data_IF_782262368158
#
_entry.id   IF_782262368158
#
_cell.length_a   1.000
_cell.length_b   1.000
_cell.length_c   1.000
_cell.angle_alpha   90.00
_cell.angle_beta   90.00
_cell.angle_gamma   90.00
#
_symmetry.space_group_name_H-M   'P 1'
#
loop_
_entity.id
_entity.type
_entity.pdbx_description
1 polymer ?
#
# COMPACT_ATOMS: atom_id res chain seq x y z
N UNK A 1 -37.69 -14.41 -38.79
CA UNK A 1 -36.37 -14.02 -38.66
C UNK A 1 -36.70 -12.10 -37.59
N UNK A 2 -36.00 -12.07 -36.86
CA UNK A 2 -36.03 -10.61 -35.95
C UNK A 2 -35.15 -11.18 -34.82
N UNK A 3 -34.24 -10.33 -35.09
CA UNK A 3 -32.51 -10.28 -34.84
C UNK A 3 -32.57 -9.45 -33.37
N UNK A 4 -32.36 -9.83 -31.84
CA UNK A 4 -32.49 -8.95 -31.19
C UNK A 4 -30.80 -9.01 -30.66
N UNK A 5 -30.65 -7.49 -31.38
CA UNK A 5 -29.39 -6.85 -31.07
C UNK A 5 -28.94 -6.80 -29.41
N UNK A 6 -27.96 -7.76 -28.54
CA UNK A 6 -27.51 -7.72 -27.79
C UNK A 6 -27.33 -6.11 -27.20
N UNK A 7 -27.76 -5.65 -26.46
CA UNK A 7 -27.18 -3.93 -25.97
C UNK A 7 -26.21 -4.58 -24.94
N UNK A 8 -24.99 -4.22 -25.11
CA UNK A 8 -23.76 -4.73 -24.19
C UNK A 8 -23.20 -2.99 -23.96
N UNK A 9 -24.64 -1.97 -23.04
CA UNK A 9 -23.95 -1.91 -22.14
C UNK A 9 -22.60 -1.96 -20.95
N UNK A 10 -21.64 -1.53 -20.87
CA UNK A 10 -20.98 -2.40 -19.76
C UNK A 10 -21.06 -1.62 -18.14
N UNK A 11 -21.92 -2.98 -17.39
CA UNK A 11 -22.79 -3.13 -16.46
C UNK A 11 -21.43 -1.65 -15.48
N UNK A 12 -21.89 -0.68 -15.26
CA UNK A 12 -21.70 0.73 -14.85
C UNK A 12 -20.77 -0.33 -13.12
N UNK A 13 -19.96 0.01 -13.02
CA UNK A 13 -19.21 -0.55 -11.67
C UNK A 13 -19.80 0.71 -10.55
N UNK A 14 -20.72 0.40 -10.00
CA UNK A 14 -21.07 1.11 -8.76
C UNK A 14 -19.75 2.04 -8.01
N UNK A 15 -19.93 3.07 -8.21
CA UNK A 15 -18.80 4.07 -7.87
C UNK A 15 -19.06 4.64 -6.29
N UNK A 16 -18.23 3.78 -5.40
CA UNK A 16 -18.28 3.89 -3.94
C UNK A 16 -17.06 4.68 -2.92
N UNK A 17 -17.33 5.41 -1.92
CA UNK A 17 -16.38 6.52 -1.61
C UNK A 17 -16.53 5.39 -0.14
N UNK A 18 -15.69 4.99 0.33
CA UNK A 18 -15.19 4.64 1.89
C UNK A 18 -14.28 5.45 3.01
N UNK A 19 -14.71 5.21 4.05
CA UNK A 19 -13.46 6.27 4.73
C UNK A 19 -12.82 5.24 5.89
N UNK A 20 -11.58 6.07 6.23
CA UNK A 20 -10.63 4.88 7.50
C UNK A 20 -10.53 6.01 8.02
N UNK A 21 -10.93 6.02 9.50
CA UNK A 21 -10.93 6.61 10.17
C UNK A 21 -10.25 6.06 11.60
N UNK A 22 -9.16 7.04 11.97
CA UNK A 22 -8.61 6.49 13.02
C UNK A 22 -8.72 6.91 14.45
N UNK A 23 -8.60 6.27 15.54
CA UNK A 23 -9.06 7.15 16.99
C UNK A 23 -7.25 7.51 17.19
N UNK A 24 -6.83 7.85 18.84
CA UNK A 24 -6.16 8.26 19.38
C UNK A 24 -5.38 7.30 19.61
N UNK A 25 -5.77 5.82 19.83
CA UNK A 25 -5.15 4.41 20.09
C UNK A 25 -4.95 3.94 18.46
N UNK A 26 -5.30 4.67 17.29
CA UNK A 26 -4.52 4.03 16.14
C UNK A 26 -5.57 3.14 15.31
N UNK A 27 -6.94 2.93 16.34
CA UNK A 27 -7.78 1.65 16.03
C UNK A 27 -8.60 2.38 14.76
N UNK A 28 -8.89 1.42 13.24
CA UNK A 28 -10.04 1.86 12.76
C UNK A 28 -11.19 1.35 13.09
N UNK A 29 -12.01 2.77 12.30
CA UNK A 29 -13.63 2.93 12.71
C UNK A 29 -14.40 1.81 11.62
N UNK A 30 -15.12 0.77 12.25
CA UNK A 30 -16.12 -0.02 11.61
C UNK A 30 -17.48 0.19 11.11
N UNK A 31 -18.39 -0.13 10.28
CA UNK A 31 -19.58 -0.08 10.95
C UNK A 31 -19.66 -1.73 10.57
N UNK A 32 -21.41 -2.07 11.03
CA UNK A 32 -21.63 -3.48 10.75
C UNK A 32 -22.66 -3.32 9.83
N UNK A 33 -22.79 -4.13 8.47
CA UNK A 33 -23.61 -4.18 7.60
C UNK A 33 -25.26 -4.34 8.42
N UNK A 34 -26.63 -3.98 8.28
CA UNK A 34 -27.63 -4.79 8.46
C UNK A 34 -27.41 -6.03 8.05
N UNK A 35 -28.64 -6.81 8.34
CA UNK A 35 -28.30 -8.27 8.29
C UNK A 35 -29.07 -8.21 6.90
N UNK A 36 -29.94 -7.51 6.61
CA UNK A 36 -31.21 -7.88 5.21
C UNK A 36 -30.23 -7.24 3.90
N UNK A 37 -28.60 -6.72 4.06
CA UNK A 37 -28.30 -6.07 2.96
C UNK A 37 -27.36 -7.07 2.26
N UNK A 38 -26.82 -7.41 1.13
CA UNK A 38 -25.64 -7.86 0.57
C UNK A 38 -24.41 -8.09 1.22
N UNK A 39 -23.88 -9.05 1.38
CA UNK A 39 -23.43 -9.16 2.71
C UNK A 39 -23.70 -8.85 4.11
N UNK A 40 -24.85 -9.11 4.29
CA UNK A 40 -25.51 -8.32 5.53
C UNK A 40 -24.80 -8.97 7.01
N UNK A 41 -24.05 -8.38 7.88
CA UNK A 41 -23.71 -8.77 9.06
C UNK A 41 -22.12 -8.83 8.64
N UNK A 42 -21.63 -8.59 7.84
CA UNK A 42 -20.03 -8.36 8.07
C UNK A 42 -20.07 -6.89 8.39
N UNK A 43 -18.77 -6.29 8.91
CA UNK A 43 -17.94 -5.15 8.77
C UNK A 43 -17.81 -4.91 7.24
N UNK A 44 -17.79 -3.38 7.89
CA UNK A 44 -17.25 -2.40 6.24
C UNK A 44 -16.73 -1.10 6.93
N UNK A 45 -15.79 -0.55 6.04
CA UNK A 45 -15.08 0.75 6.37
C UNK A 45 -16.71 2.00 6.04
N UNK A 46 -16.95 2.45 6.97
CA UNK A 46 -18.08 3.56 6.60
C UNK A 46 -17.99 4.29 5.46
N UNK A 47 -19.01 4.88 5.07
CA UNK A 47 -19.35 5.64 3.42
C UNK A 47 -20.04 4.86 2.43
N UNK A 48 -20.35 5.75 1.16
CA UNK A 48 -21.42 5.21 0.68
C UNK A 48 -21.40 5.25 -1.39
N UNK A 49 -22.59 5.20 -1.75
CA UNK A 49 -21.89 5.23 -3.28
C UNK A 49 -22.27 6.73 -3.80
N UNK A 50 -21.44 7.10 -4.74
CA UNK A 50 -21.00 8.70 -5.05
C UNK A 50 -22.71 8.51 -6.00
N UNK A 51 -22.83 9.74 -5.94
CA UNK A 51 -24.24 10.61 -6.51
C UNK A 51 -23.72 10.66 -8.25
N UNK A 52 -25.07 10.54 -8.88
CA UNK A 52 -24.40 11.36 -10.54
C UNK A 52 -23.74 13.18 -10.29
N UNK A 53 -22.82 13.30 -10.65
CA UNK A 53 -22.16 14.80 -10.86
C UNK A 53 -21.38 14.75 -9.65
N UNK A 54 -21.30 14.01 -8.43
CA UNK A 54 -20.26 13.73 -7.47
C UNK A 54 -19.02 12.89 -7.77
N UNK A 55 -17.92 14.01 -6.72
CA UNK A 55 -16.24 13.26 -7.05
C UNK A 55 -16.17 12.26 -5.67
N UNK A 56 -15.30 11.33 -5.99
CA UNK A 56 -15.55 10.50 -4.53
C UNK A 56 -15.33 10.96 -3.45
N UNK A 57 -14.59 12.17 -2.94
CA UNK A 57 -14.25 12.95 -2.11
C UNK A 57 -15.46 13.74 -1.73
N UNK A 58 -16.44 13.71 -2.38
CA UNK A 58 -17.53 14.82 -1.98
C UNK A 58 -19.06 13.69 -1.23
N UNK A 59 -18.88 12.67 -2.30
CA UNK A 59 -19.47 11.27 -1.58
C UNK A 59 -19.21 11.16 -0.45
N UNK A 60 -17.93 11.11 0.72
CA UNK A 60 -17.19 10.30 0.94
C UNK A 60 -17.45 11.53 2.42
N UNK A 61 -17.33 12.63 2.25
CA UNK A 61 -17.69 14.03 3.19
C UNK A 61 -19.50 13.48 3.65
N UNK A 62 -20.12 13.49 2.30
CA UNK A 62 -21.91 13.54 2.48
C UNK A 62 -22.04 12.28 3.30
N UNK A 63 -21.45 11.23 3.14
CA UNK A 63 -22.20 9.94 3.42
C UNK A 63 -21.69 9.81 4.93
N UNK A 64 -20.52 10.48 5.69
CA UNK A 64 -19.94 10.23 6.74
C UNK A 64 -20.71 11.28 7.39
N UNK A 65 -21.26 12.46 7.23
CA UNK A 65 -21.69 13.11 7.45
C UNK A 65 -23.40 12.47 8.02
N UNK A 66 -23.81 11.39 7.26
CA UNK A 66 -24.96 10.83 6.92
C UNK A 66 -25.40 9.60 8.25
N UNK A 67 -24.28 8.70 7.90
CA UNK A 67 -24.37 7.95 8.55
C UNK A 67 -23.38 7.89 10.24
N UNK A 68 -22.48 8.84 10.09
CA UNK A 68 -21.87 8.83 11.39
C UNK A 68 -21.86 10.03 12.09
N UNK A 69 -22.73 11.17 11.60
CA UNK A 69 -22.40 12.28 12.18
C UNK A 69 -21.59 13.22 12.00
N UNK A 70 -20.07 12.98 11.25
CA UNK A 70 -18.77 13.28 11.19
C UNK A 70 -19.12 14.64 10.41
N UNK A 71 -18.17 16.06 10.54
CA UNK A 71 -18.12 16.54 9.39
C UNK A 71 -16.29 16.36 9.43
N UNK A 72 -16.43 15.99 7.90
CA UNK A 72 -14.68 15.55 7.19
C UNK A 72 -13.50 17.14 7.09
N UNK A 73 -12.87 17.24 7.61
CA UNK A 73 -12.57 18.15 7.04
C UNK A 73 -11.15 17.89 6.54
N UNK A 74 -10.31 17.16 6.32
CA UNK A 74 -9.15 16.54 5.91
C UNK A 74 -9.53 14.80 5.52
N UNK A 75 -9.30 14.49 4.32
CA UNK A 75 -8.81 13.24 4.01
C UNK A 75 -7.62 13.12 3.21
N UNK A 76 -7.24 12.15 2.53
CA UNK A 76 -6.40 11.91 1.64
C UNK A 76 -6.68 10.24 0.91
N UNK A 77 -6.20 10.26 -0.31
CA UNK A 77 -6.17 9.01 -1.07
C UNK A 77 -5.72 7.85 -0.19
N UNK A 78 -6.32 6.74 -0.17
CA UNK A 78 -5.29 5.48 0.48
C UNK A 78 -5.13 4.50 -0.59
N UNK A 79 -6.14 3.92 -1.21
CA UNK A 79 -6.49 2.95 -2.33
C UNK A 79 -7.81 2.95 -3.38
N UNK A 80 -7.29 2.78 -4.22
CA UNK A 80 -8.81 2.48 -5.19
C UNK A 80 -8.33 0.91 -5.58
N UNK A 81 -9.93 0.14 -4.94
CA UNK A 81 -10.16 -1.30 -5.60
C UNK A 81 -11.38 -1.24 -6.62
N UNK A 82 -11.15 -2.18 -7.65
CA UNK A 82 -11.98 -2.52 -8.69
C UNK A 82 -12.04 -3.83 -8.33
N UNK A 83 -13.11 -4.47 -7.56
CA UNK A 83 -13.62 -5.51 -7.56
C UNK A 83 -14.91 -6.54 -8.24
N UNK A 84 -14.27 -7.26 -8.97
CA UNK A 84 -15.98 -8.55 -9.35
C UNK A 84 -16.01 -9.49 -8.76
N UNK A 85 -17.15 -9.28 -8.25
CA UNK A 85 -17.63 -10.50 -7.41
C UNK A 85 -18.54 -11.73 -8.70
N UNK A 86 -19.20 -12.60 -8.39
CA UNK A 86 -19.88 -13.76 -9.16
C UNK A 86 -21.06 -12.77 -10.03
N UNK A 87 -21.83 -11.86 -9.20
CA UNK A 87 -22.88 -11.55 -9.28
C UNK A 87 -22.98 -9.91 -9.71
N UNK A 88 -21.95 -9.41 -9.37
CA UNK A 88 -21.62 -7.72 -9.60
C UNK A 88 -20.47 -7.49 -9.53
N UNK A 89 -20.08 -6.06 -9.95
CA UNK A 89 -18.72 -5.33 -9.58
C UNK A 89 -18.96 -4.65 -8.72
N UNK A 90 -17.76 -3.41 -8.37
CA UNK A 90 -17.71 -2.34 -7.29
C UNK A 90 -16.22 -1.92 -7.54
N UNK A 91 -16.60 -0.78 -7.93
CA UNK A 91 -15.87 0.50 -7.71
C UNK A 91 -15.41 1.31 -6.60
N UNK A 92 -14.35 1.00 -5.35
CA UNK A 92 -13.85 1.91 -4.23
C UNK A 92 -13.15 2.60 -4.47
N UNK A 93 -13.35 4.33 -4.06
CA UNK A 93 -12.62 4.79 -3.54
C UNK A 93 -12.02 5.43 -2.32
N UNK A 94 -11.40 4.70 -1.48
CA UNK A 94 -10.71 4.58 0.25
C UNK A 94 -9.78 5.94 0.29
N UNK A 95 -10.53 6.74 1.40
CA UNK A 95 -9.78 7.68 1.76
C UNK A 95 -9.32 7.35 3.29
N UNK A 96 -8.28 7.92 3.80
CA UNK A 96 -7.85 8.28 5.38
C UNK A 96 -8.16 9.43 5.52
N UNK A 97 -9.02 9.49 6.82
CA UNK A 97 -9.79 10.68 7.23
C UNK A 97 -8.58 10.93 7.92
N UNK A 98 -7.74 12.27 7.81
CA UNK A 98 -7.22 12.85 8.46
C UNK A 98 -7.14 14.18 9.55
N UNK A 99 -8.60 14.20 9.74
CA UNK A 99 -9.35 15.26 10.22
C UNK A 99 -10.60 15.24 9.89
N UNK A 100 -11.27 15.50 11.28
CA UNK A 100 -13.06 15.62 10.88
C UNK A 100 -13.08 16.22 12.51
N UNK A 101 -14.61 17.05 12.42
CA UNK A 101 -15.19 17.16 13.95
C UNK A 101 -16.64 16.31 14.08
N UNK A 102 -16.98 16.38 15.46
CA UNK A 102 -17.89 15.42 15.94
C UNK A 102 -17.36 13.98 16.89
N UNK A 103 -18.25 13.51 17.03
CA UNK A 103 -18.04 11.48 17.52
C UNK A 103 -18.82 11.29 17.01
N UNK A 104 -17.97 10.10 16.46
CA UNK A 104 -18.88 9.07 15.16
C UNK A 104 -19.72 8.32 16.05
N UNK A 105 -21.11 8.27 15.60
CA UNK A 105 -22.12 7.56 15.72
C UNK A 105 -23.10 6.60 15.04
N UNK A 106 -23.57 5.36 15.03
CA UNK A 106 -24.60 4.85 13.98
C UNK A 106 -25.99 5.49 14.03
N UNK A 107 -26.01 6.64 13.21
CA UNK A 107 -27.23 7.40 12.75
C UNK A 107 -28.31 6.75 11.84
N UNK A 108 -27.72 5.46 11.54
CA UNK A 108 -29.13 4.49 10.86
C UNK A 108 -28.89 3.07 11.53
N UNK A 109 -28.29 3.10 13.34
CA UNK A 109 -28.77 2.40 14.09
C UNK A 109 -27.53 1.12 13.83
N UNK A 110 -26.71 1.39 13.03
CA UNK A 110 -25.75 0.82 12.90
C UNK A 110 -24.62 0.41 13.91
N UNK A 111 -23.98 -1.20 14.48
CA UNK A 111 -23.06 -0.76 15.48
C UNK A 111 -22.26 -0.49 15.07
N UNK A 112 -21.46 -0.06 15.43
CA UNK A 112 -19.95 0.57 15.41
C UNK A 112 -18.81 0.04 16.20
N UNK A 113 -17.20 -0.36 16.26
CA UNK A 113 -16.21 -0.81 16.64
C UNK A 113 -15.10 0.17 15.84
N UNK A 114 -14.30 0.37 17.05
CA UNK A 114 -13.08 0.11 17.16
C UNK A 114 -11.82 -0.69 17.33
N UNK A 115 -11.54 -0.85 16.01
CA UNK A 115 -10.51 -2.13 15.68
C UNK A 115 -9.40 -1.55 15.68
N UNK A 116 -8.42 -2.89 16.02
CA UNK A 116 -6.98 -2.37 16.17
C UNK A 116 -6.49 -3.21 14.87
N UNK A 117 -5.58 -2.36 13.91
CA UNK A 117 -5.13 -3.27 12.59
C UNK A 117 -4.82 -5.03 12.91
N UNK A 118 -4.44 -5.17 13.87
CA UNK A 118 -4.05 -6.72 14.02
C UNK A 118 -5.19 -7.73 13.97
N UNK A 119 -6.60 -7.01 14.67
CA UNK A 119 -7.15 -7.82 14.84
C UNK A 119 -8.49 -7.61 13.35
N UNK A 120 -8.35 -7.14 12.92
CA UNK A 120 -8.97 -6.93 11.81
C UNK A 120 -9.16 -8.21 11.15
N UNK A 121 -8.16 -9.34 11.17
CA UNK A 121 -8.55 -10.39 10.24
C UNK A 121 -9.73 -11.26 11.21
N UNK A 122 -9.88 -11.24 12.18
CA UNK A 122 -10.93 -11.69 13.20
C UNK A 122 -12.30 -10.90 13.27
N UNK A 123 -12.40 -9.43 12.38
CA UNK A 123 -13.66 -9.10 12.01
C UNK A 123 -13.83 -9.41 10.22
N UNK A 124 -15.05 -10.69 10.13
CA UNK A 124 -15.16 -10.71 8.52
C UNK A 124 -15.43 -9.61 7.36
N UNK A 125 -14.70 -9.21 7.03
CA UNK A 125 -14.67 -7.96 6.12
C UNK A 125 -15.33 -8.70 4.49
N UNK A 126 -15.55 -7.66 3.91
CA UNK A 126 -15.93 -8.16 2.24
C UNK A 126 -14.77 -8.53 1.66
N UNK A 127 -14.59 -9.10 0.59
CA UNK A 127 -13.17 -9.87 -0.25
C UNK A 127 -12.70 -8.59 -0.90
N UNK A 128 -13.50 -7.52 -1.32
CA UNK A 128 -12.91 -6.33 -1.98
C UNK A 128 -11.69 -5.56 -1.15
N UNK A 129 -12.41 -5.70 0.11
CA UNK A 129 -10.93 -4.81 1.86
C UNK A 129 -10.06 -5.34 1.70
N UNK A 130 -9.62 -6.57 1.64
CA UNK A 130 -8.57 -6.98 1.67
C UNK A 130 -7.22 -6.26 1.18
N UNK A 131 -7.13 -6.09 0.00
CA UNK A 131 -6.21 -4.71 -0.69
C UNK A 131 -6.36 -3.55 0.90
N UNK A 132 -7.39 -3.14 0.95
CA UNK A 132 -7.63 -1.48 2.01
C UNK A 132 -6.75 -2.11 3.30
N UNK A 133 -6.91 -3.26 4.17
CA UNK A 133 -6.71 -3.90 5.17
C UNK A 133 -5.10 -4.12 4.88
N UNK A 134 -4.05 -4.12 3.87
CA UNK A 134 -3.05 -4.56 3.29
C UNK A 134 -2.54 -3.13 3.10
N UNK A 135 -2.69 -1.57 2.53
CA UNK A 135 -2.75 -0.86 2.57
C UNK A 135 -2.67 -0.05 3.84
N UNK A 136 -3.07 -0.57 4.93
CA UNK A 136 -3.68 0.16 6.19
C UNK A 136 -2.47 0.03 6.96
N UNK A 137 -1.72 -1.31 6.91
CA UNK A 137 -0.59 -1.84 7.51
C UNK A 137 0.51 -1.59 6.81
N UNK A 138 0.58 -0.85 5.46
CA UNK A 138 1.40 -0.42 5.32
C UNK A 138 2.17 1.25 5.51
N UNK A 139 3.45 1.47 5.90
CA UNK A 139 3.67 2.36 6.11
C UNK A 139 3.71 3.38 4.83
N UNK A 140 3.14 4.97 4.70
CA UNK A 140 3.34 5.42 3.05
C UNK A 140 4.81 5.81 3.02
N UNK A 141 5.50 5.41 3.78
CA UNK A 141 7.54 5.52 3.01
C UNK A 141 7.95 4.34 3.32
N UNK A 142 8.76 3.83 2.13
CA UNK A 142 9.42 2.47 1.87
C UNK A 142 10.99 2.93 1.60
N UNK A 143 11.71 3.31 2.61
CA UNK A 143 13.00 3.52 2.46
C UNK A 143 13.93 2.58 1.85
N UNK A 144 15.08 2.60 0.56
CA UNK A 144 15.86 1.71 0.48
C UNK A 144 17.23 1.93 0.55
N UNK A 145 18.13 0.99 1.33
CA UNK A 145 19.33 0.69 1.81
C UNK A 145 20.19 0.50 0.73
N UNK A 146 20.95 1.56 0.23
CA UNK A 146 21.94 0.83 -0.64
C UNK A 146 23.37 1.77 -0.43
N UNK A 147 24.22 1.22 -0.96
CA UNK A 147 25.37 2.29 -1.38
C UNK A 147 26.32 2.47 -0.48
N UNK A 148 26.04 1.49 0.74
CA UNK A 148 26.82 1.63 1.97
C UNK A 148 28.08 1.62 2.04
N UNK A 149 28.71 0.81 0.97
CA UNK A 149 29.88 0.10 1.18
C UNK A 149 30.51 -0.78 2.20
N UNK A 150 30.67 -0.63 3.52
CA UNK A 150 30.85 -0.58 4.36
C UNK A 150 29.96 -0.97 5.50
N UNK A 151 30.20 -2.01 6.28
CA UNK A 151 29.36 -2.60 7.40
C UNK A 151 28.98 -1.35 8.44
N UNK A 152 29.81 -0.40 8.36
CA UNK A 152 29.43 0.34 9.26
C UNK A 152 28.71 1.76 8.88
N UNK A 153 28.61 1.96 7.89
CA UNK A 153 27.84 2.69 7.03
C UNK A 153 26.26 2.44 7.30
N UNK A 154 26.54 0.77 6.39
CA UNK A 154 24.69 0.26 6.40
C UNK A 154 24.23 0.09 7.93
N UNK A 155 25.30 -0.07 9.02
CA UNK A 155 24.87 -0.26 10.53
C UNK A 155 24.22 1.35 10.95
N UNK A 156 25.01 2.49 10.59
CA UNK A 156 24.03 4.19 10.62
C UNK A 156 23.45 4.39 10.21
N UNK A 157 23.35 4.13 8.89
CA UNK A 157 21.95 4.00 8.26
C UNK A 157 20.44 3.58 8.73
N UNK A 158 20.94 2.45 8.90
CA UNK A 158 19.96 1.43 9.50
C UNK A 158 19.13 2.18 11.00
N UNK A 159 20.03 2.13 12.09
CA UNK A 159 19.83 3.14 13.58
C UNK A 159 19.01 4.63 12.84
N UNK A 160 19.65 5.00 12.07
CA UNK A 160 19.02 6.61 11.50
C UNK A 160 17.01 6.33 10.95
N UNK A 161 16.96 5.36 9.90
CA UNK A 161 15.63 4.95 9.58
C UNK A 161 14.85 4.99 10.88
N UNK A 162 15.16 3.39 11.75
CA UNK A 162 14.50 3.33 12.88
C UNK A 162 14.56 4.41 14.26
N UNK A 163 15.57 5.01 14.12
CA UNK A 163 15.43 6.27 14.69
C UNK A 163 14.08 7.79 14.38
N UNK A 164 14.24 7.24 12.85
CA UNK A 164 12.80 8.23 12.30
C UNK A 164 11.31 7.56 11.97
N UNK A 165 11.45 6.16 12.81
CA UNK A 165 9.75 5.86 13.28
C UNK A 165 10.33 5.82 11.48
N UNK A 166 10.60 4.62 10.42
CA UNK A 166 10.57 4.36 9.74
C UNK A 166 10.36 2.07 10.01
N UNK A 167 9.07 1.92 9.66
CA UNK A 167 9.10 0.68 9.90
C UNK A 167 8.73 -0.48 8.54
N UNK A 168 9.04 -0.01 7.57
CA UNK A 168 9.43 -0.85 6.24
C UNK A 168 10.48 -0.45 5.44
N UNK A 169 11.39 -1.25 5.91
CA UNK A 169 12.54 -0.48 5.21
C UNK A 169 13.29 -1.94 3.58
N UNK A 170 13.84 -1.56 2.60
CA UNK A 170 14.75 -2.26 1.74
C UNK A 170 16.20 -2.12 1.89
N UNK A 171 16.30 -3.07 2.44
CA UNK A 171 18.06 -3.35 1.99
C UNK A 171 18.55 -4.49 0.73
N UNK A 172 18.52 -2.95 -0.04
CA UNK A 172 18.92 -3.60 -1.45
C UNK A 172 20.46 -4.17 -1.03
N UNK A 173 21.44 -3.33 -0.59
CA UNK A 173 23.14 -3.36 -0.74
C UNK A 173 23.53 -4.25 -1.98
N UNK A 174 23.52 -4.07 -2.98
CA UNK A 174 24.29 -4.75 -3.85
C UNK A 174 25.59 -4.66 -4.10
N UNK A 175 26.42 -3.97 -3.25
CA UNK A 175 27.46 -3.55 -2.97
C UNK A 175 27.91 -4.43 -1.79
N UNK A 176 27.62 -5.20 -1.12
CA UNK A 176 28.36 -6.55 -0.21
C UNK A 176 27.60 -7.83 -1.20
N UNK A 177 29.32 -8.30 -0.76
CA UNK A 177 29.27 -9.68 -1.32
C UNK A 177 27.85 -10.89 -0.41
N UNK A 178 27.19 -11.93 -0.65
CA UNK A 178 25.99 -12.42 0.25
C UNK A 178 26.96 -12.74 1.47
N UNK A 179 27.84 -13.16 1.60
CA UNK A 179 28.61 -13.71 2.66
C UNK A 179 28.46 -12.60 4.04
N UNK A 180 28.95 -11.14 3.94
CA UNK A 180 29.01 -9.73 4.47
C UNK A 180 27.42 -9.53 4.54
N UNK A 181 26.56 -9.55 3.46
CA UNK A 181 25.25 -9.28 3.76
C UNK A 181 24.45 -10.43 4.94
N UNK A 182 25.08 -11.40 4.90
CA UNK A 182 24.28 -12.34 5.89
C UNK A 182 25.03 -12.29 7.53
N UNK A 183 26.22 -12.03 7.81
CA UNK A 183 26.78 -11.76 8.86
C UNK A 183 26.24 -10.29 9.37
N UNK A 184 25.93 -9.25 8.24
CA UNK A 184 25.26 -8.05 8.86
C UNK A 184 23.96 -8.35 8.78
N UNK A 185 23.64 -8.71 8.86
CA UNK A 185 21.79 -9.43 8.53
C UNK A 185 21.32 -9.47 10.26
N UNK A 186 22.68 -10.50 10.91
CA UNK A 186 22.06 -11.10 12.48
C UNK A 186 22.35 -9.89 13.56
N UNK A 187 23.22 -9.51 12.70
CA UNK A 187 23.79 -7.72 13.62
C UNK A 187 22.30 -6.69 13.87
N UNK A 188 21.74 -6.83 12.34
CA UNK A 188 20.42 -5.89 12.37
C UNK A 188 19.43 -6.45 13.04
N UNK A 189 19.07 -7.81 13.18
CA UNK A 189 17.65 -8.34 13.69
C UNK A 189 17.52 -8.18 15.17
N UNK A 190 18.61 -7.99 15.90
CA UNK A 190 18.07 -6.97 17.25
C UNK A 190 17.58 -5.69 17.03
N UNK A 191 18.20 -5.02 16.51
CA UNK A 191 17.63 -3.63 16.29
C UNK A 191 16.13 -3.51 15.39
N UNK A 192 15.98 -4.62 14.20
CA UNK A 192 14.61 -4.25 13.42
C UNK A 192 13.43 -4.65 14.69
N UNK A 193 13.97 -5.68 15.42
CA UNK A 193 12.99 -6.17 16.15
C UNK A 193 12.59 -5.25 16.81
N UNK A 194 13.17 -4.65 18.17
CA UNK A 194 13.51 -3.91 18.92
C UNK A 194 12.14 -2.60 18.38
N UNK A 195 12.74 -2.29 17.33
CA UNK A 195 12.09 -0.94 16.41
C UNK A 195 10.40 -1.44 15.94
N UNK A 196 10.05 -2.46 16.15
CA UNK A 196 9.10 -3.64 15.41
C UNK A 196 9.12 -3.16 13.87
N UNK A 197 9.77 -2.56 12.98
CA UNK A 197 10.39 -2.92 11.85
C UNK A 197 10.38 -4.10 10.99
N UNK A 198 10.21 -3.85 10.08
CA UNK A 198 10.10 -5.05 8.71
C UNK A 198 11.23 -4.85 7.46
N UNK A 199 12.28 -5.60 7.80
CA UNK A 199 13.15 -5.44 6.61
C UNK A 199 13.61 -6.03 5.84
N UNK A 200 13.19 -5.19 4.77
CA UNK A 200 12.66 -6.44 3.08
C UNK A 200 14.64 -6.88 2.43
N UNK A 201 14.04 -7.89 2.46
CA UNK A 201 15.69 -8.71 1.84
C UNK A 201 15.77 -8.89 0.36
N UNK A 202 16.96 -8.50 -0.43
CA UNK A 202 16.61 -9.48 -1.79
C UNK A 202 16.59 -11.16 -1.51
N UNK A 203 15.75 -11.32 -2.91
CA UNK A 203 15.15 -12.77 -3.21
C UNK A 203 16.62 -13.63 -3.65
N UNK A 204 17.34 -12.68 -4.07
CA UNK A 204 18.52 -14.00 -5.00
C UNK A 204 19.84 -13.93 -4.34
N UNK A 205 19.52 -14.03 -2.56
CA UNK A 205 20.27 -14.23 -1.78
C UNK A 205 19.82 -15.64 -0.83
N UNK A 206 18.56 -16.16 -1.63
CA UNK A 206 17.89 -16.98 -1.24
C UNK A 206 18.24 -17.23 0.49
N UNK A 207 18.19 -16.14 1.13
CA UNK A 207 17.72 -16.13 2.71
C UNK A 207 16.34 -16.84 3.32
N UNK A 208 16.43 -17.90 3.92
CA UNK A 208 14.87 -18.80 4.13
C UNK A 208 13.90 -17.07 4.72
N UNK A 209 12.69 -17.64 5.03
CA UNK A 209 11.89 -17.19 5.91
C UNK A 209 12.21 -17.37 7.07
N UNK A 210 12.31 -16.47 8.31
CA UNK A 210 12.21 -16.17 9.57
C UNK A 210 11.01 -15.04 10.47
N UNK A 211 9.85 -16.38 10.51
CA UNK A 211 8.89 -15.86 10.89
C UNK A 211 9.27 -14.95 11.90
N UNK A 212 8.23 -14.20 12.72
CA UNK A 212 8.61 -13.18 14.09
C UNK A 212 10.11 -12.33 14.72
N UNK A 213 10.81 -12.81 12.85
CA UNK A 213 12.10 -11.66 12.88
C UNK A 213 11.86 -10.37 12.38
N UNK A 214 10.50 -10.04 11.99
CA UNK A 214 10.40 -8.92 11.02
C UNK A 214 11.39 -8.79 9.54
N UNK A 215 10.93 -9.78 8.78
CA UNK A 215 11.76 -9.87 7.40
C UNK A 215 10.85 -10.48 6.81
N UNK A 216 11.13 -9.15 5.12
CA UNK A 216 10.15 -9.54 4.10
C UNK A 216 11.14 -9.82 3.00
N UNK A 217 10.43 -10.24 1.53
CA UNK A 217 11.25 -10.63 0.78
C UNK A 217 10.73 -9.33 -0.44
N UNK A 218 11.87 -9.19 -0.83
CA UNK A 218 11.74 -8.06 -2.15
C UNK A 218 12.24 -8.77 -3.83
N UNK A 219 11.49 -9.39 -4.39
CA UNK A 219 11.31 -9.74 -5.70
C UNK A 219 12.20 -8.83 -6.63
N UNK A 220 12.93 -8.72 -7.11
CA UNK A 220 14.02 -8.18 -8.30
C UNK A 220 12.71 -8.40 -9.70
N UNK A 221 13.04 -8.01 -11.15
CA UNK A 221 12.93 -8.42 -11.96
C UNK A 221 12.79 -9.67 -12.40
N UNK A 222 13.65 -10.29 -12.39
CA UNK A 222 14.21 -11.78 -12.67
C UNK A 222 13.79 -12.42 -11.59
N UNK A 223 13.43 -12.69 -10.44
CA UNK A 223 13.27 -13.24 -9.60
C UNK A 223 11.42 -12.57 -9.24
N UNK A 224 10.76 -12.03 -9.88
CA UNK A 224 8.91 -11.91 -10.27
C UNK A 224 9.06 -13.08 -11.46
N UNK A 225 9.81 -12.94 -12.45
CA UNK A 225 9.58 -13.41 -14.01
C UNK A 225 9.40 -14.89 -13.45
N UNK A 226 9.98 -15.49 -12.41
CA UNK A 226 10.64 -16.70 -12.28
C UNK A 226 9.57 -17.09 -11.10
N UNK A 227 8.90 -16.00 -10.61
CA UNK A 227 7.92 -16.22 -9.08
C UNK A 227 6.75 -17.31 -10.01
N UNK A 228 5.82 -18.26 -9.36
CA UNK A 228 4.55 -18.91 -9.14
C UNK A 228 3.90 -18.75 -8.82
N UNK A 229 4.27 -18.38 -8.00
CA UNK A 229 3.12 -18.45 -6.73
C UNK A 229 4.28 -17.29 -5.67
N UNK A 230 3.07 -16.74 -4.66
CA UNK A 230 3.29 -16.09 -3.54
C UNK A 230 4.73 -16.90 -2.42
N UNK A 231 5.39 -16.41 -2.35
CA UNK A 231 6.57 -17.09 -1.19
C UNK A 231 6.11 -16.99 -0.05
N UNK A 232 6.00 -18.00 0.58
CA UNK A 232 5.49 -18.81 2.14
C UNK A 232 6.59 -17.98 2.72
N UNK A 233 5.75 -17.85 4.60
CA UNK A 233 6.76 -17.97 5.41
C UNK A 233 7.20 -16.40 5.73
N UNK A 234 6.77 -15.85 4.76
CA UNK A 234 7.62 -13.89 4.76
C UNK A 234 6.30 -12.65 5.32
N UNK A 235 6.87 -12.10 6.35
CA UNK A 235 5.53 -11.39 6.56
C UNK A 235 5.12 -10.41 5.68
N UNK A 236 5.88 -9.85 4.34
CA UNK A 236 5.69 -9.27 3.18
C UNK A 236 6.05 -9.72 2.18
N UNK A 237 5.88 -9.87 1.21
CA UNK A 237 6.12 -9.95 -0.24
C UNK A 237 6.06 -8.65 -0.98
N UNK A 238 7.17 -8.29 -1.81
CA UNK A 238 6.56 -6.71 -2.32
C UNK A 238 7.65 -7.75 -4.11
N UNK A 239 7.29 -7.21 -5.09
CA UNK A 239 8.14 -7.08 -6.34
C UNK A 239 8.32 -5.80 -6.63
N UNK A 240 9.89 -5.33 -7.27
CA UNK A 240 9.63 -4.52 -8.25
C UNK A 240 9.67 -4.60 -9.54
N UNK A 241 8.64 -3.54 -9.88
CA UNK A 241 7.88 -3.59 -11.38
C UNK A 241 8.22 -2.41 -12.18
N UNK A 242 8.10 -2.22 -13.48
CA UNK A 242 8.34 -1.37 -14.87
C UNK A 242 7.22 -1.33 -16.00
N UNK A 243 6.72 -2.18 -15.97
CA UNK A 243 5.23 -2.52 -16.51
C UNK A 243 4.40 -2.55 -16.01
N UNK A 244 2.66 -2.51 -16.87
CA UNK A 244 1.87 -3.14 -16.27
C UNK A 244 1.61 -4.24 -16.15
N UNK A 245 1.78 -5.17 -17.05
CA UNK A 245 1.79 -6.53 -16.92
C UNK A 245 2.75 -6.59 -15.86
N UNK A 246 3.93 -6.81 -15.28
CA UNK A 246 3.93 -6.52 -14.16
C UNK A 246 3.51 -6.75 -12.35
N UNK A 247 3.14 -5.33 -12.71
CA UNK A 247 1.85 -4.94 -11.48
C UNK A 247 1.04 -5.81 -11.50
N UNK A 248 0.13 -6.55 -12.56
CA UNK A 248 -0.65 -7.13 -13.03
C UNK A 248 -0.33 -8.87 -12.52
N UNK A 249 1.19 -8.90 -12.87
CA UNK A 249 1.77 -10.60 -11.97
C UNK A 249 2.20 -10.37 -10.95
N UNK A 250 2.49 -8.98 -10.07
CA UNK A 250 2.47 -9.56 -9.15
C UNK A 250 1.61 -9.68 -8.50
N UNK A 251 0.15 -8.76 -8.72
CA UNK A 251 -0.99 -9.02 -8.17
C UNK A 251 -1.75 -10.38 -7.84
N UNK A 252 -1.32 -10.93 -8.99
CA UNK A 252 -1.87 -12.31 -9.87
C UNK A 252 -1.09 -13.71 -8.69
N UNK A 253 -0.30 -13.24 -8.68
CA UNK A 253 0.59 -13.75 -7.57
C UNK A 253 0.26 -13.88 -5.84
N UNK A 254 -0.71 -13.00 -5.76
CA UNK A 254 -0.94 -12.50 -4.50
C UNK A 254 -0.05 -11.41 -3.45
N UNK A 255 0.92 -11.02 -3.99
CA UNK A 255 1.78 -9.94 -3.96
C UNK A 255 1.50 -9.25 -2.93
N UNK A 256 2.18 -8.40 -1.52
CA UNK A 256 1.23 -7.97 -0.75
C UNK A 256 1.82 -6.25 -1.11
N UNK A 257 2.70 -6.00 -1.80
CA UNK A 257 2.64 -4.78 -2.33
C UNK A 257 4.01 -5.03 -3.69
N UNK A 258 3.89 -3.64 -4.26
CA UNK A 258 4.83 -3.62 -5.72
C UNK A 258 5.52 -2.10 -5.26
N UNK A 259 6.43 -1.86 -6.34
CA UNK A 259 7.39 -0.67 -5.89
C UNK A 259 7.34 -0.46 -7.72
N UNK A 260 6.76 0.77 -8.56
CA UNK A 260 6.75 0.89 -9.76
C UNK A 260 7.65 2.09 -9.99
N UNK A 261 9.14 1.77 -10.65
CA UNK A 261 10.16 2.92 -11.38
C UNK A 261 10.34 2.57 -12.57
N UNK A 262 10.99 3.37 -13.53
CA UNK A 262 11.09 4.63 -12.68
C UNK A 262 10.16 5.87 -13.02
N UNK A 263 9.80 6.53 -12.45
CA UNK A 263 8.26 7.73 -12.44
C UNK A 263 8.55 8.59 -12.90
N UNK A 264 10.12 9.18 -12.34
CA UNK A 264 11.05 10.72 -12.76
C UNK A 264 12.42 10.44 -13.15
N UNK A 265 12.63 10.88 -13.88
CA UNK A 265 14.21 11.09 -14.52
C UNK A 265 15.25 10.92 -12.99
N UNK A 266 15.90 9.83 -12.78
CA UNK A 266 17.16 9.68 -11.77
C UNK A 266 18.44 9.33 -12.49
N UNK A 267 19.19 9.82 -11.09
CA UNK A 267 20.89 9.74 -11.50
C UNK A 267 21.17 8.06 -11.26
N UNK A 268 20.34 7.48 -10.53
CA UNK A 268 20.59 5.77 -10.45
C UNK A 268 20.27 5.42 -11.24
N UNK A 269 19.48 5.74 -12.63
CA UNK A 269 19.64 5.01 -13.89
C UNK A 269 18.97 5.72 -15.35
N UNK A 270 20.09 7.00 -15.47
CA UNK A 270 20.06 7.80 -16.47
C UNK A 270 19.32 7.32 -17.65
N UNK A 271 19.74 6.30 -18.42
CA UNK A 271 19.37 5.90 -19.74
C UNK A 271 17.30 5.04 -19.22
N UNK A 272 17.68 5.12 -18.12
CA UNK A 272 16.01 4.79 -18.21
C UNK A 272 14.77 5.84 -18.83
N UNK A 273 13.74 5.31 -19.63
CA UNK A 273 12.47 6.46 -20.20
C UNK A 273 11.83 6.51 -18.98
N UNK A 274 11.75 7.82 -18.19
CA UNK A 274 10.32 7.61 -17.19
C UNK A 274 9.22 7.92 -17.61
N UNK A 275 8.24 6.47 -16.64
CA UNK A 275 6.70 6.34 -16.72
C UNK A 275 6.30 7.98 -16.80
N UNK A 276 6.34 9.23 -16.16
CA UNK A 276 5.46 9.71 -15.67
C UNK A 276 4.46 9.90 -14.93
N UNK A 277 4.07 11.02 -14.90
CA UNK A 277 2.59 10.74 -13.52
C UNK A 277 1.60 10.15 -14.45
N UNK A 278 1.13 10.62 -15.34
CA UNK A 278 -0.34 10.17 -15.93
C UNK A 278 -0.68 8.64 -15.98
N UNK A 279 0.72 8.44 -16.65
CA UNK A 279 0.83 6.78 -16.91
C UNK A 279 0.78 6.18 -15.73
N UNK A 280 1.52 6.61 -14.72
CA UNK A 280 1.69 5.79 -13.11
C UNK A 280 0.31 5.84 -12.69
N UNK A 281 -0.29 6.65 -13.03
CA UNK A 281 -1.52 7.24 -12.58
C UNK A 281 -2.87 6.13 -12.97
N UNK A 282 -3.02 5.61 -14.30
CA UNK A 282 -3.66 5.23 -15.08
C UNK A 282 -3.29 3.62 -14.99
N UNK A 283 -1.99 3.23 -14.52
CA UNK A 283 -1.44 1.74 -14.31
C UNK A 283 -2.00 1.41 -12.97
N UNK A 284 -2.04 2.45 -11.92
CA UNK A 284 -2.24 2.03 -10.87
C UNK A 284 -3.72 1.91 -10.25
N UNK A 285 -4.92 2.37 -11.98
CA UNK A 285 -6.15 2.25 -11.89
C UNK A 285 -6.76 0.80 -11.73
N UNK A 286 -5.98 -0.11 -12.68
CA UNK A 286 -5.94 -0.90 -13.38
C UNK A 286 -5.07 -2.65 -12.49
N UNK A 287 -4.79 -1.83 -10.92
CA UNK A 287 -4.52 -2.80 -10.03
C UNK A 287 -4.83 -2.65 -8.80
N UNK A 288 -5.15 -3.70 -7.62
CA UNK A 288 -5.78 -3.37 -6.58
C UNK A 288 -4.55 -3.75 -5.18
N UNK A 289 -3.57 -3.93 -6.03
CA UNK A 289 -2.54 -3.89 -5.14
C UNK A 289 -1.68 -2.58 -4.72
N UNK A 290 -1.79 -2.62 -3.29
CA UNK A 290 -0.74 -1.80 -2.59
C UNK A 290 0.99 -1.35 -3.41
N UNK A 291 0.77 0.15 -4.23
CA UNK A 291 2.29 0.77 -5.10
C UNK A 291 2.73 1.55 -3.90
N UNK A 292 4.10 1.39 -3.93
CA UNK A 292 5.10 2.60 -3.86
C UNK A 292 5.79 3.12 -5.35
N UNK A 293 5.60 4.17 -5.14
CA UNK A 293 6.17 5.03 -6.78
C UNK A 293 7.58 5.43 -6.10
N UNK A 294 8.70 4.60 -7.05
CA UNK A 294 9.96 5.20 -6.95
C UNK A 294 10.65 5.99 -8.38
N UNK A 295 11.91 6.59 -8.44
CA UNK A 295 12.54 6.91 -9.46
C UNK A 295 12.21 8.64 -9.63
N UNK A 296 13.16 9.24 -9.16
CA UNK A 296 13.56 11.31 -9.27
C UNK A 296 12.86 11.30 -8.39
N UNK A 297 12.09 10.97 -7.41
CA UNK A 297 10.61 11.01 -6.33
C UNK A 297 12.21 11.61 -5.13
N UNK A 298 11.17 13.10 -4.37
CA UNK A 298 11.58 13.69 -3.04
C UNK A 298 10.32 13.66 -2.16
N UNK A 299 10.70 13.71 -1.32
CA UNK A 299 9.92 13.26 0.25
C UNK A 299 8.56 14.27 -0.20
N UNK A 300 8.86 15.45 -0.54
CA UNK A 300 7.78 16.46 -1.21
C UNK A 300 6.39 16.18 -2.06
N UNK A 301 6.95 14.99 -2.65
CA UNK A 301 6.03 14.69 -3.99
C UNK A 301 4.91 13.48 -3.34
N UNK A 302 5.00 13.11 -1.72
CA UNK A 302 4.38 11.95 -1.10
C UNK A 302 2.63 12.28 -1.60
N UNK A 303 2.38 13.67 -1.18
CA UNK A 303 0.53 13.65 -1.26
C UNK A 303 0.38 14.09 -2.77
N UNK A 304 1.20 14.29 -3.81
CA UNK A 304 1.50 14.04 -5.36
C UNK A 304 0.94 12.36 -5.80
N UNK A 305 1.84 11.59 -5.04
CA UNK A 305 2.12 9.97 -5.17
C UNK A 305 0.56 9.72 -4.64
N UNK A 306 0.04 9.79 -3.12
CA UNK A 306 -0.89 9.56 -3.22
C UNK A 306 -2.40 9.46 -3.93
N UNK A 307 -2.52 11.11 -4.33
CA UNK A 307 -3.27 11.14 -5.32
C UNK A 307 -3.38 10.74 -6.72
N UNK A 308 -2.20 10.10 -7.25
CA UNK A 308 -2.07 9.76 -8.32
C UNK A 308 -2.52 7.52 -7.89
N UNK A 309 -3.00 7.89 -6.90
CA UNK A 309 -3.27 6.15 -6.44
C UNK A 309 -2.18 5.88 -5.73
N UNK A 310 -0.98 5.58 -5.19
CA UNK A 310 -0.01 5.27 -5.07
C UNK A 310 0.11 5.14 -3.41
N UNK A 311 0.27 4.10 -2.50
CA UNK A 311 0.50 3.74 -0.92
C UNK A 311 1.12 4.87 -0.80
N UNK A 312 2.38 5.27 -1.41
CA UNK A 312 3.29 6.24 -1.01
C UNK A 312 4.69 6.03 -1.91
N UNK A 313 5.85 6.36 -0.97
CA UNK A 313 7.18 6.69 -1.80
C UNK A 313 8.02 5.87 -1.59
N UNK A 314 8.95 5.34 -2.30
CA UNK A 314 10.12 4.66 -2.33
C UNK A 314 11.32 5.39 -2.63
N UNK A 315 12.70 5.03 -1.93
CA UNK A 315 13.41 5.99 -2.54
C UNK A 315 14.76 5.57 -1.77
N UNK A 316 16.25 6.04 -2.13
CA UNK A 316 17.17 5.73 -1.82
C UNK A 316 17.74 6.92 -1.03
N UNK A 317 18.19 8.42 -1.74
CA UNK A 317 18.33 9.96 -1.53
C UNK A 317 17.16 10.69 -1.02
N UNK A 318 16.10 10.04 -1.05
CA UNK A 318 15.16 10.81 -0.40
C UNK A 318 14.69 10.61 1.29
N UNK A 319 15.38 9.64 1.46
CA UNK A 319 15.12 9.48 2.93
C UNK A 319 16.80 9.04 3.79
N UNK A 320 17.67 9.19 3.19
CA UNK A 320 18.99 8.69 3.90
C UNK A 320 19.61 10.37 3.32
N UNK A 321 20.47 10.65 4.33
CA UNK A 321 21.01 11.84 4.59
C UNK A 321 21.79 12.29 3.28
N UNK A 322 22.06 13.50 2.71
CA UNK A 322 22.41 13.84 1.65
C UNK A 322 24.10 13.93 1.79
N UNK A 323 24.78 14.37 2.68
CA UNK A 323 25.63 14.69 2.89
C UNK A 323 26.84 13.13 2.80
N UNK A 324 26.31 12.22 2.76
CA UNK A 324 26.73 10.88 2.92
C UNK A 324 27.25 10.42 1.35
N UNK A 325 26.13 10.67 0.42
CA UNK A 325 26.89 10.64 -0.98
C UNK A 325 27.58 10.82 -1.84
N UNK A 326 28.23 12.00 -0.97
CA UNK A 326 29.54 12.62 -1.75
C UNK A 326 30.67 11.77 -1.10
N UNK A 327 31.04 10.95 -1.45
CA UNK A 327 32.54 10.82 -1.20
C UNK A 327 33.25 10.36 -2.81
N UNK A 328 33.55 11.13 -3.24
CA UNK A 328 34.96 11.09 -4.64
C UNK A 328 35.73 10.50 -4.06
#
# INVERSE_FOLDING_TARGET
>A
MSASTPNTAPDPWPHVAAGVIRDACRRVLLSRRPQHVHQGGLWEFPGGKCEPGETARQALIRELAEELGIAVTAAEPLIQVRHRYPDRSVLLDVFEVTGFEGIPEGRENQPLAWVALEELDRHPLPAADRPIVTALRLPPRYPILEGGRTAARYQYWLEHLLATEHTLIYWRARDLDPEAYRKLLERFLPRVRQAGATLMLRADLEIPPAPGLGLGLHLDRTALARCRQRPAGWRWVAAACHTLAELQQAQSLGLDFAVLSPVLATPTHPDARPLGWDTAGDWLQQVNLPVYLLGGLKQRHLSRARRCGARGLAGIRAFLPEREFNYT
#
